data_IF_253480977489
#
_entry.id   IF_253480977489
#
_cell.length_a   1.000
_cell.length_b   1.000
_cell.length_c   1.000
_cell.angle_alpha   90.00
_cell.angle_beta   90.00
_cell.angle_gamma   90.00
#
_symmetry.space_group_name_H-M   'P 1'
#
loop_
_entity.id
_entity.type
_entity.pdbx_description
1 polymer ?
#
# COMPACT_ATOMS: atom_id res chain seq x y z
N UNK A 1 59.49 22.41 37.43
CA UNK A 1 59.96 21.90 36.37
C UNK A 1 58.92 20.68 36.39
N UNK A 2 58.75 20.40 34.88
CA UNK A 2 58.53 18.82 34.49
C UNK A 2 56.66 18.59 34.71
N UNK A 3 55.66 17.85 34.30
CA UNK A 3 55.61 18.21 32.63
C UNK A 3 53.72 17.94 32.74
N UNK A 4 53.34 19.06 31.65
CA UNK A 4 51.73 18.66 30.86
C UNK A 4 51.74 17.68 30.28
N UNK A 5 50.92 16.90 31.28
CA UNK A 5 50.27 15.71 30.32
C UNK A 5 48.94 15.84 29.84
N UNK A 6 48.98 16.12 28.64
CA UNK A 6 47.52 16.66 27.54
C UNK A 6 46.91 15.19 27.34
N UNK A 7 46.10 14.78 28.23
CA UNK A 7 45.03 13.45 27.85
C UNK A 7 44.50 14.23 27.03
N UNK A 8 44.23 13.71 25.48
CA UNK A 8 43.33 13.98 24.65
C UNK A 8 42.18 12.96 24.33
N UNK A 9 41.12 13.20 24.34
CA UNK A 9 39.66 12.88 24.90
C UNK A 9 39.37 12.31 22.99
N UNK A 10 39.79 11.44 22.60
CA UNK A 10 39.35 10.76 21.44
C UNK A 10 37.70 10.40 21.72
N UNK A 11 36.84 10.92 22.10
CA UNK A 11 35.64 10.00 22.41
C UNK A 11 34.62 9.88 20.95
N UNK A 12 34.78 8.78 20.72
CA UNK A 12 34.59 7.81 18.86
C UNK A 12 32.77 7.58 19.34
N UNK A 13 32.37 8.59 19.01
CA UNK A 13 31.19 8.60 18.95
C UNK A 13 30.92 7.54 17.61
N UNK A 14 30.61 6.36 18.12
CA UNK A 14 29.73 4.92 17.58
C UNK A 14 28.37 5.66 17.97
N UNK A 15 27.76 5.75 16.79
CA UNK A 15 26.41 6.21 16.25
C UNK A 15 25.73 4.75 15.99
N UNK A 16 25.47 4.41 16.91
CA UNK A 16 24.34 2.67 16.19
C UNK A 16 23.85 3.28 15.58
N UNK A 17 23.99 3.13 13.99
CA UNK A 17 22.85 3.74 12.85
C UNK A 17 21.55 2.86 13.42
N UNK A 18 20.99 3.74 14.17
CA UNK A 18 19.24 3.58 14.60
C UNK A 18 18.89 3.68 12.97
N UNK A 19 18.51 1.79 12.52
CA UNK A 19 17.86 1.52 12.12
C UNK A 19 16.57 1.83 12.80
N UNK A 20 16.05 2.63 11.93
CA UNK A 20 14.48 2.91 11.94
C UNK A 20 13.22 1.78 11.51
N UNK A 21 13.49 0.63 12.51
CA UNK A 21 12.59 -0.42 12.20
C UNK A 21 10.69 0.92 12.71
N UNK A 22 9.95 0.93 11.31
CA UNK A 22 8.80 1.61 11.19
C UNK A 22 8.10 0.32 12.52
N UNK A 23 7.36 1.08 13.12
CA UNK A 23 6.78 0.43 13.97
C UNK A 23 5.17 -0.20 13.22
N UNK A 24 4.94 -1.68 14.09
CA UNK A 24 4.36 -2.14 12.90
C UNK A 24 2.70 -1.82 13.28
N UNK A 25 2.63 -0.77 14.11
CA UNK A 25 1.50 -0.63 15.30
C UNK A 25 0.18 -0.48 14.65
N UNK A 26 -0.20 -0.35 13.37
CA UNK A 26 -0.61 0.36 12.19
C UNK A 26 -0.85 -0.45 10.82
N UNK A 27 -0.42 -1.42 10.74
CA UNK A 27 -0.11 -2.25 9.35
C UNK A 27 -1.62 -2.92 9.52
N UNK A 28 -2.34 -2.94 8.27
CA UNK A 28 -3.89 -3.58 8.72
C UNK A 28 -4.32 -4.15 7.45
N UNK A 29 -4.35 -5.27 7.97
CA UNK A 29 -4.69 -6.21 6.35
C UNK A 29 -5.55 -6.22 5.77
N UNK A 30 -6.20 -5.99 4.38
CA UNK A 30 -7.46 -6.03 3.71
C UNK A 30 -7.69 -6.88 2.98
N UNK A 31 -9.12 -7.20 2.73
CA UNK A 31 -9.43 -8.49 1.60
C UNK A 31 -10.13 -7.84 0.31
N UNK A 32 -9.83 -7.65 -0.71
CA UNK A 32 -10.47 -6.91 -1.90
C UNK A 32 -11.35 -8.20 -3.04
N UNK A 33 -12.30 -7.93 -3.10
CA UNK A 33 -13.29 -8.74 -3.47
C UNK A 33 -13.51 -8.58 -4.67
N UNK A 34 -13.50 -9.44 -5.75
CA UNK A 34 -13.05 -9.62 -7.46
C UNK A 34 -14.44 -9.53 -8.35
N UNK A 35 -14.94 -8.93 -9.27
CA UNK A 35 -15.77 -9.05 -9.77
C UNK A 35 -15.43 -9.11 -11.40
N UNK A 36 -16.30 -9.68 -12.50
CA UNK A 36 -15.43 -10.05 -14.00
C UNK A 36 -16.25 -8.48 -14.34
N UNK A 37 -15.57 -8.14 -15.46
CA UNK A 37 -16.21 -6.48 -15.46
C UNK A 37 -17.36 -7.01 -17.38
N UNK A 38 -16.98 -7.80 -17.73
CA UNK A 38 -18.31 -8.61 -18.58
C UNK A 38 -19.42 -9.84 -18.31
N UNK A 39 -20.42 -9.47 -18.49
CA UNK A 39 -21.35 -10.55 -17.82
C UNK A 39 -21.34 -11.41 -18.84
N UNK A 40 -22.05 -12.71 -18.51
CA UNK A 40 -22.15 -14.31 -18.95
C UNK A 40 -22.04 -13.96 -20.27
N UNK A 41 -21.26 -14.20 -21.52
CA UNK A 41 -21.20 -14.44 -22.87
C UNK A 41 -22.26 -15.86 -22.65
N UNK A 42 -23.51 -15.71 -23.69
CA UNK A 42 -24.53 -17.42 -23.39
C UNK A 42 -24.21 -18.33 -23.74
N UNK A 43 -23.71 -19.13 -22.72
CA UNK A 43 -22.38 -20.41 -22.50
C UNK A 43 -22.44 -21.16 -20.99
N UNK A 44 -23.10 -22.50 -21.00
CA UNK A 44 -23.18 -23.01 -19.83
C UNK A 44 -22.38 -23.22 -19.29
N UNK A 45 -20.80 -21.89 -19.03
CA UNK A 45 -19.66 -22.34 -18.40
C UNK A 45 -19.96 -21.70 -16.28
N UNK A 46 -19.64 -22.64 -15.90
CA UNK A 46 -19.77 -22.38 -14.43
C UNK A 46 -18.12 -21.20 -14.52
N UNK A 47 -18.76 -20.09 -14.04
CA UNK A 47 -17.57 -19.33 -13.47
C UNK A 47 -17.12 -19.60 -12.39
N UNK A 48 -15.90 -20.09 -12.12
CA UNK A 48 -15.68 -19.70 -10.75
C UNK A 48 -15.31 -18.25 -10.26
N UNK A 49 -15.63 -18.36 -9.21
CA UNK A 49 -15.17 -17.01 -8.51
C UNK A 49 -14.06 -16.47 -8.23
N UNK A 50 -13.89 -15.06 -8.40
CA UNK A 50 -12.47 -14.61 -8.58
C UNK A 50 -12.16 -14.99 -7.31
N UNK A 51 -10.76 -15.42 -6.80
CA UNK A 51 -9.92 -15.29 -5.81
C UNK A 51 -9.52 -13.99 -5.46
N UNK A 52 -9.89 -14.13 -4.03
CA UNK A 52 -9.66 -13.00 -3.39
C UNK A 52 -8.48 -11.96 -3.61
N UNK A 53 -7.85 -10.99 -3.54
CA UNK A 53 -6.71 -10.38 -3.78
C UNK A 53 -6.31 -9.83 -1.89
N UNK A 54 -5.44 -10.33 -1.47
CA UNK A 54 -4.84 -9.35 -0.21
C UNK A 54 -3.65 -8.41 -0.20
N UNK A 55 -4.18 -7.14 0.83
CA UNK A 55 -3.18 -5.77 0.51
C UNK A 55 -3.36 -5.69 2.06
N UNK A 56 -2.35 -4.72 2.31
CA UNK A 56 -1.75 -4.20 3.47
C UNK A 56 -1.88 -2.82 3.45
N UNK A 57 -2.29 -2.00 4.62
CA UNK A 57 -2.26 -0.43 4.59
C UNK A 57 -1.75 -0.29 5.80
N UNK A 58 -0.99 0.79 5.44
CA UNK A 58 -0.19 1.78 6.55
C UNK A 58 -0.34 3.02 6.33
N UNK A 59 -1.92 3.60 7.30
CA UNK A 59 -1.82 5.07 6.79
C UNK A 59 -2.57 5.25 5.52
N UNK A 60 -1.74 6.04 4.95
CA UNK A 60 -1.93 6.18 3.23
C UNK A 60 -1.45 5.31 2.20
N UNK A 61 -0.51 4.40 2.68
CA UNK A 61 0.50 3.40 2.35
C UNK A 61 -0.13 2.48 1.76
N UNK A 62 -0.67 1.63 0.13
CA UNK A 62 -1.24 0.44 0.30
C UNK A 62 -0.51 -0.12 -0.09
N UNK A 63 0.04 -1.57 0.29
CA UNK A 63 0.85 -2.75 0.02
C UNK A 63 0.03 -3.37 -1.10
N UNK A 64 0.42 -3.73 -2.37
CA UNK A 64 -0.13 -5.03 -3.05
C UNK A 64 0.96 -5.85 -3.15
N UNK A 65 1.06 -7.23 -3.79
CA UNK A 65 1.59 -8.02 -4.27
C UNK A 65 2.13 -7.40 -5.23
N UNK A 66 3.38 -7.74 -5.77
CA UNK A 66 4.69 -7.06 -6.59
C UNK A 66 4.15 -7.14 -8.12
N UNK A 67 3.14 -8.64 -8.16
CA UNK A 67 2.24 -8.79 -9.18
C UNK A 67 1.72 -8.06 -10.02
N UNK A 68 1.24 -7.35 -9.20
CA UNK A 68 -0.24 -5.99 -9.51
C UNK A 68 0.77 -4.83 -9.95
N UNK A 69 2.51 -4.34 -10.06
CA UNK A 69 2.86 -3.48 -10.55
C UNK A 69 2.30 -3.26 -11.94
N UNK A 70 2.20 -1.59 -12.02
CA UNK A 70 1.67 -1.23 -13.07
C UNK A 70 0.36 -0.74 -13.28
N UNK A 71 -0.32 -1.71 -12.86
CA UNK A 71 -1.79 -1.89 -12.83
C UNK A 71 -2.76 -0.75 -12.25
N UNK A 72 -3.43 -0.52 -12.57
CA UNK A 72 -4.03 1.39 -12.18
C UNK A 72 -4.85 0.96 -11.04
N UNK A 73 -5.07 1.80 -10.35
CA UNK A 73 -5.87 2.36 -8.87
C UNK A 73 -6.70 3.43 -9.17
N UNK A 74 -7.74 3.44 -8.61
CA UNK A 74 -8.94 4.13 -7.99
C UNK A 74 -9.30 4.25 -6.86
N UNK A 75 -8.88 5.39 -6.25
CA UNK A 75 -9.94 5.47 -5.22
C UNK A 75 -11.41 6.87 -5.09
N UNK A 76 -11.91 6.21 -4.80
CA UNK A 76 -13.44 6.86 -4.99
C UNK A 76 -14.05 6.84 -3.72
N UNK A 77 -15.03 8.03 -3.67
CA UNK A 77 -15.82 8.30 -2.62
C UNK A 77 -17.32 8.52 -3.43
N UNK A 78 -18.10 7.26 -3.45
CA UNK A 78 -19.80 6.43 -3.96
C UNK A 78 -19.15 6.39 -5.37
N UNK A 79 -19.62 7.01 -6.23
CA UNK A 79 -19.61 6.98 -7.53
C UNK A 79 -18.44 8.44 -8.12
N UNK A 80 -17.73 9.27 -7.55
CA UNK A 80 -16.43 10.12 -7.76
C UNK A 80 -15.38 9.65 -7.79
N UNK A 81 -14.40 9.77 -8.65
CA UNK A 81 -13.23 9.02 -8.33
C UNK A 81 -12.44 10.67 -7.79
N UNK A 82 -11.62 10.37 -6.79
CA UNK A 82 -11.02 11.26 -6.06
C UNK A 82 -9.79 11.09 -6.24
N UNK A 83 -8.81 10.01 -7.09
CA UNK A 83 -7.69 9.87 -7.08
C UNK A 83 -7.59 8.73 -7.88
N UNK A 84 -6.65 8.68 -9.02
CA UNK A 84 -6.22 7.51 -9.76
C UNK A 84 -4.51 7.61 -9.98
N UNK A 85 -4.22 6.34 -10.18
CA UNK A 85 -2.22 6.31 -9.50
C UNK A 85 -2.44 4.77 -10.29
N UNK A 86 -0.76 4.13 -10.47
CA UNK A 86 -0.55 2.97 -10.81
C UNK A 86 0.10 2.49 -9.30
N UNK A 87 0.11 1.30 -9.79
CA UNK A 87 0.82 0.70 -8.59
C UNK A 87 2.48 0.63 -9.15
N UNK A 88 3.23 0.89 -7.90
CA UNK A 88 4.65 1.18 -8.52
C UNK A 88 4.91 0.00 -8.33
N UNK A 89 6.58 -0.06 -8.89
CA UNK A 89 7.75 -1.34 -9.10
C UNK A 89 7.79 -2.30 -7.96
N UNK A 90 7.27 -1.90 -6.72
CA UNK A 90 7.53 -2.52 -5.78
C UNK A 90 6.33 -2.99 -5.13
N UNK A 91 5.12 -2.69 -5.40
CA UNK A 91 3.72 -2.86 -4.91
C UNK A 91 3.23 -1.92 -4.31
N UNK A 92 3.63 -0.91 -4.07
CA UNK A 92 2.71 0.42 -3.09
C UNK A 92 2.16 1.29 -4.20
N UNK A 93 1.54 1.86 -3.47
CA UNK A 93 0.52 3.16 -3.46
C UNK A 93 0.44 4.00 -2.46
N UNK A 94 1.09 5.30 -2.94
CA UNK A 94 0.82 6.20 -1.92
C UNK A 94 -0.73 7.09 -2.05
N UNK A 95 -1.65 6.89 -1.20
CA UNK A 95 -2.98 8.19 -1.46
C UNK A 95 -2.36 9.56 -1.20
N UNK A 96 -3.10 10.74 -1.51
CA UNK A 96 -2.42 12.11 -1.06
C UNK A 96 -3.49 11.58 0.35
N UNK A 97 -2.45 12.78 1.59
CA UNK A 97 -2.78 12.55 2.89
C UNK A 97 -3.69 13.85 2.73
N UNK A 98 -4.47 14.36 1.79
CA UNK A 98 -5.57 15.28 2.32
C UNK A 98 -7.39 14.78 1.77
N UNK A 99 -6.96 12.96 1.40
CA UNK A 99 -7.92 12.63 1.09
C UNK A 99 -8.04 11.48 2.42
N UNK A 100 -8.87 11.71 3.21
CA UNK A 100 -9.64 11.34 4.84
C UNK A 100 -11.21 11.04 4.54
N UNK A 101 -11.04 10.07 5.30
CA UNK A 101 -12.25 8.93 5.96
C UNK A 101 -12.42 7.70 5.10
N UNK A 102 -13.44 7.74 5.15
CA UNK A 102 -13.88 6.03 4.17
C UNK A 102 -14.12 5.95 2.61
N UNK A 103 -12.99 5.30 1.55
CA UNK A 103 -13.18 5.46 0.83
C UNK A 103 -13.32 4.03 0.37
N UNK A 104 -13.98 4.07 -1.27
CA UNK A 104 -13.58 2.45 -2.12
C UNK A 104 -12.31 2.95 -2.80
N UNK A 105 -11.39 1.88 -2.72
CA UNK A 105 -9.90 1.53 -3.16
C UNK A 105 -10.72 0.31 -4.12
N UNK A 106 -9.78 0.76 -5.86
CA UNK A 106 -10.38 -0.18 -7.10
C UNK A 106 -9.43 -0.18 -7.34
N UNK A 107 -8.75 -1.33 -7.68
CA UNK A 107 -7.96 -2.12 -8.95
C UNK A 107 -8.40 -2.75 -9.90
N UNK A 108 -8.03 -2.15 -11.03
CA UNK A 108 -8.69 -2.20 -12.79
C UNK A 108 -7.66 -3.19 -12.93
N UNK A 109 -7.94 -4.38 -13.54
CA UNK A 109 -7.29 -5.29 -14.46
C UNK A 109 -8.30 -5.50 -15.93
N UNK A 110 -7.29 -6.44 -16.62
CA UNK A 110 -7.94 -6.27 -17.71
C UNK A 110 -9.12 -6.59 -17.86
N UNK A 111 -9.57 -7.68 -17.36
CA UNK A 111 -10.94 -8.58 -17.02
C UNK A 111 -11.77 -8.77 -15.77
N UNK A 112 -10.96 -7.86 -14.97
CA UNK A 112 -12.04 -7.98 -13.74
C UNK A 112 -11.63 -6.56 -12.89
N UNK A 113 -12.74 -6.09 -12.06
CA UNK A 113 -12.54 -4.65 -11.26
C UNK A 113 -12.31 -5.53 -9.52
N UNK A 114 -11.68 -5.34 -9.07
CA UNK A 114 -11.96 -5.43 -7.52
C UNK A 114 -11.77 -3.97 -6.54
N UNK A 115 -12.40 -4.40 -5.38
CA UNK A 115 -12.32 -3.51 -4.28
C UNK A 115 -12.37 -4.02 -3.28
N UNK A 116 -12.37 -2.68 -2.41
CA UNK A 116 -12.25 -2.78 -0.95
C UNK A 116 -12.44 -1.33 -0.50
N UNK A 117 -13.60 -1.50 0.90
CA UNK A 117 -13.57 -0.38 1.93
C UNK A 117 -12.35 0.20 2.09
N UNK A 118 -11.84 1.18 2.61
CA UNK A 118 -11.14 1.43 3.20
C UNK A 118 -10.62 3.04 4.24
N UNK A 119 -10.18 2.84 5.04
CA UNK A 119 -10.15 3.97 6.24
C UNK A 119 -9.00 5.12 6.07
N UNK A 120 -9.46 6.14 5.95
CA UNK A 120 -8.35 6.79 5.57
C UNK A 120 -7.87 7.70 6.80
N UNK A 121 -7.04 8.09 8.01
CA UNK A 121 -6.79 8.77 8.74
C UNK A 121 -5.82 10.28 8.63
#
# INVERSE_FOLDING_TARGET
>A
MKKVLLVSLSMLVILPSIRFVANPLYAQQLIMGGQYDHPRDEGHVSRIPLPPIYITQEEHKIEFGVRYAGNMIEVMDDDMVLFITTIDANGCVNIPAKIIGTVKLVLLLEKSTYSANINLY
#
